data_IF_315506920193
#
_entry.id   IF_315506920193
#
_cell.length_a   1.000
_cell.length_b   1.000
_cell.length_c   1.000
_cell.angle_alpha   90.00
_cell.angle_beta   90.00
_cell.angle_gamma   90.00
#
_symmetry.space_group_name_H-M   'P 1'
#
loop_
_entity.id
_entity.type
_entity.pdbx_description
1 polymer ?
#
# COMPACT_ATOMS: atom_id res chain seq x y z
N UNK A 1 -7.60 -4.91 24.56
CA UNK A 1 -7.09 -4.83 23.11
C UNK A 1 -8.27 -3.66 21.86
N UNK A 2 -7.67 -3.11 21.54
CA UNK A 2 -8.25 -2.56 20.12
C UNK A 2 -9.44 -2.86 19.76
N UNK A 3 -10.21 -1.51 19.71
CA UNK A 3 -11.59 -2.21 19.01
C UNK A 3 -12.10 -1.20 18.26
N UNK A 4 -12.11 -1.12 16.71
CA UNK A 4 -12.02 0.01 15.47
C UNK A 4 -13.38 -0.48 14.85
N UNK A 5 -14.09 1.05 15.17
CA UNK A 5 -15.02 1.02 13.90
C UNK A 5 -14.53 1.38 12.32
N UNK A 6 -14.36 0.22 11.53
CA UNK A 6 -13.72 0.26 9.85
C UNK A 6 -14.33 1.23 9.13
N UNK A 7 -14.55 2.10 8.91
CA UNK A 7 -14.84 3.16 7.97
C UNK A 7 -13.99 3.03 6.49
N UNK A 8 -12.76 3.01 6.50
CA UNK A 8 -12.08 3.16 5.50
C UNK A 8 -11.28 1.63 5.26
N UNK A 9 -11.15 1.05 3.61
CA UNK A 9 -10.15 0.24 3.55
C UNK A 9 -9.75 0.31 1.93
N UNK A 10 -8.43 0.29 1.90
CA UNK A 10 -7.66 0.40 0.64
C UNK A 10 -7.64 -1.21 0.11
N UNK A 11 -8.15 -1.35 -1.37
CA UNK A 11 -7.72 -2.05 -2.35
C UNK A 11 -7.08 -2.04 -2.59
N UNK A 12 -5.73 -3.17 -3.14
CA UNK A 12 -4.58 -3.62 -3.28
C UNK A 12 -4.22 -4.30 -4.24
N UNK A 13 -3.13 -4.43 -5.25
CA UNK A 13 -3.04 -5.41 -6.45
C UNK A 13 -3.09 -6.83 -5.60
N UNK A 14 -2.27 -6.66 -4.48
CA UNK A 14 -1.50 -7.85 -3.67
C UNK A 14 -3.22 -8.78 -3.38
N UNK A 15 -4.42 -7.81 -3.08
CA UNK A 15 -5.46 -8.55 -2.60
C UNK A 15 -6.09 -9.69 -3.43
N UNK A 16 -5.96 -9.21 -4.85
CA UNK A 16 -6.13 -9.62 -5.89
C UNK A 16 -5.48 -10.82 -6.52
N UNK A 17 -4.51 -11.32 -5.85
CA UNK A 17 -3.27 -11.96 -6.15
C UNK A 17 -3.86 -13.38 -5.16
N UNK A 18 -4.34 -12.55 -3.82
CA UNK A 18 -5.11 -13.60 -2.99
C UNK A 18 -6.22 -13.90 -3.18
N UNK A 19 -7.34 -13.44 -3.63
CA UNK A 19 -8.33 -13.85 -4.37
C UNK A 19 -8.26 -14.70 -5.48
N UNK A 20 -6.87 -15.05 -6.16
CA UNK A 20 -6.69 -15.68 -7.00
C UNK A 20 -5.91 -16.88 -6.89
N UNK A 21 -5.64 -16.91 -5.51
CA UNK A 21 -4.63 -17.72 -5.26
C UNK A 21 -3.17 -18.11 -5.44
N UNK A 22 -2.83 -16.59 -6.20
CA UNK A 22 -1.61 -16.68 -6.55
C UNK A 22 -0.82 -15.94 -6.17
N UNK A 23 -0.85 -15.47 -5.19
CA UNK A 23 0.29 -15.43 -4.31
C UNK A 23 0.95 -16.17 -3.52
N UNK A 24 2.43 -16.00 -3.34
CA UNK A 24 3.14 -16.97 -2.77
C UNK A 24 2.58 -17.16 -1.61
N UNK A 25 2.21 -15.96 -0.28
CA UNK A 25 1.74 -17.38 0.72
C UNK A 25 0.48 -17.72 0.91
N UNK A 26 -0.37 -17.68 -0.37
CA UNK A 26 -1.15 -18.52 -0.34
C UNK A 26 -1.10 -19.90 -0.32
N UNK A 27 0.29 -20.45 -0.15
CA UNK A 27 0.31 -21.77 -0.33
C UNK A 27 0.88 -22.67 1.00
N UNK A 28 1.01 -21.78 1.74
CA UNK A 28 1.81 -22.30 3.49
C UNK A 28 1.16 -20.88 4.35
N UNK A 29 0.60 -19.98 4.02
CA UNK A 29 0.70 -18.81 5.56
C UNK A 29 -0.54 -18.45 5.40
N UNK A 30 -1.27 -18.56 4.37
CA UNK A 30 -2.41 -18.26 3.85
C UNK A 30 -3.37 -19.12 3.39
N UNK A 31 -4.45 -19.83 3.67
CA UNK A 31 -5.26 -20.89 3.25
C UNK A 31 -6.75 -20.37 3.19
N UNK A 32 -7.64 -20.56 2.56
CA UNK A 32 -8.89 -20.89 2.76
C UNK A 32 -10.07 -20.97 3.61
N UNK A 33 -10.38 -20.80 4.91
CA UNK A 33 -11.21 -19.82 4.58
C UNK A 33 -10.56 -18.95 5.00
N UNK A 34 -10.76 -17.62 4.49
CA UNK A 34 -9.61 -16.16 4.93
C UNK A 34 -10.62 -14.76 4.82
N UNK A 35 -10.41 -13.74 5.27
CA UNK A 35 -11.17 -12.60 5.08
C UNK A 35 -10.01 -11.87 4.45
N UNK A 36 -10.71 -11.07 2.98
CA UNK A 36 -9.51 -10.27 2.53
C UNK A 36 -8.92 -8.97 3.70
N UNK A 37 -8.34 -8.13 2.91
CA UNK A 37 -7.90 -6.79 2.95
C UNK A 37 -6.80 -6.73 4.50
N UNK A 38 -5.74 -5.79 3.75
CA UNK A 38 -4.58 -6.29 4.50
C UNK A 38 -4.04 -4.43 4.86
N UNK A 39 -4.75 -3.37 5.13
CA UNK A 39 -4.63 -2.13 5.26
C UNK A 39 -6.53 -1.73 5.50
N UNK A 40 -6.38 -0.15 6.43
CA UNK A 40 -7.70 0.16 6.97
C UNK A 40 -7.28 1.14 7.48
N UNK A 41 -8.68 2.20 7.99
CA UNK A 41 -8.69 3.64 8.43
C UNK A 41 -9.75 3.13 9.48
N UNK A 42 -10.04 4.04 10.20
CA UNK A 42 -11.62 4.28 10.98
C UNK A 42 -11.43 4.77 12.51
N UNK A 43 -12.46 4.78 12.99
CA UNK A 43 -12.52 5.27 14.63
C UNK A 43 -12.40 4.26 15.70
N UNK A 44 -11.57 4.76 16.84
CA UNK A 44 -11.22 3.98 18.03
C UNK A 44 -12.62 3.89 18.79
N UNK A 45 -13.01 2.76 18.75
CA UNK A 45 -14.08 2.66 20.21
C UNK A 45 -14.16 1.81 21.29
N UNK A 46 -12.93 1.17 21.18
CA UNK A 46 -12.02 1.05 22.35
C UNK A 46 -10.48 0.25 22.33
N UNK A 47 -9.46 0.93 23.36
CA UNK A 47 -8.34 1.16 23.18
C UNK A 47 -7.63 0.65 24.82
N UNK A 48 -6.96 0.04 25.06
CA UNK A 48 -5.79 -0.23 26.54
C UNK A 48 -5.69 1.20 26.60
N UNK A 49 -5.29 1.93 28.03
CA UNK A 49 -4.62 3.21 28.29
C UNK A 49 -3.75 3.48 27.77
N UNK A 50 -2.69 2.40 28.07
CA UNK A 50 -0.99 2.45 27.87
C UNK A 50 -1.15 3.26 26.15
N UNK A 51 -2.04 2.87 25.11
CA UNK A 51 -1.49 2.82 23.83
C UNK A 51 -1.84 4.72 23.37
N UNK A 52 -2.61 5.68 24.58
CA UNK A 52 -2.68 6.60 24.48
C UNK A 52 -3.65 7.52 23.42
N UNK A 53 -4.37 6.61 23.41
CA UNK A 53 -5.28 6.97 21.88
C UNK A 53 -7.02 7.46 22.53
N UNK A 54 -7.71 8.48 21.99
CA UNK A 54 -8.97 9.02 22.24
C UNK A 54 -10.24 8.11 21.82
N UNK A 55 -10.91 7.89 22.28
CA UNK A 55 -12.10 7.55 21.95
C UNK A 55 -13.03 8.23 20.58
N UNK A 56 -13.12 7.73 19.27
CA UNK A 56 -13.85 8.29 18.12
C UNK A 56 -12.48 8.95 17.58
N UNK A 57 -11.40 8.80 18.21
CA UNK A 57 -10.03 9.48 17.50
C UNK A 57 -10.12 8.50 15.91
N UNK A 58 -9.74 8.79 14.61
CA UNK A 58 -9.47 8.59 13.44
C UNK A 58 -7.85 8.10 13.41
N UNK A 59 -7.63 6.79 12.82
CA UNK A 59 -6.61 6.37 12.95
C UNK A 59 -6.42 5.63 11.61
N UNK A 60 -5.50 5.06 11.10
CA UNK A 60 -5.04 3.97 10.40
C UNK A 60 -3.99 3.16 10.66
N UNK A 61 -4.18 1.73 10.33
CA UNK A 61 -3.29 0.43 10.16
C UNK A 61 -3.37 -0.60 9.63
N UNK A 62 -2.71 -1.54 9.84
CA UNK A 62 -2.92 -2.78 8.84
C UNK A 62 -3.16 -4.04 9.70
N UNK A 63 -3.59 -4.76 8.92
CA UNK A 63 -3.73 -6.31 9.44
C UNK A 63 -4.45 -7.05 8.16
N UNK A 64 -4.41 -8.04 8.45
CA UNK A 64 -4.94 -9.31 7.69
C UNK A 64 -6.34 -9.39 7.95
N UNK A 65 -7.31 -9.57 6.88
CA UNK A 65 -8.85 -9.83 7.11
C UNK A 65 -9.37 -8.15 7.66
N UNK A 66 -8.78 -6.98 6.78
CA UNK A 66 -9.14 -5.90 7.10
C UNK A 66 -10.70 -5.56 6.59
N UNK A 67 -11.12 -6.67 5.21
CA UNK A 67 -12.36 -6.55 4.59
C UNK A 67 -13.64 -6.84 5.84
N UNK A 68 -13.82 -5.84 6.66
CA UNK A 68 -14.82 -5.99 7.79
C UNK A 68 -14.88 -5.08 8.64
N UNK A 69 -16.46 -4.64 8.68
CA UNK A 69 -17.15 -3.45 9.47
C UNK A 69 -16.32 -3.43 11.32
N UNK A 70 -15.90 -4.50 11.89
CA UNK A 70 -15.27 -4.83 12.98
C UNK A 70 -13.97 -4.79 13.11
N UNK A 71 -12.76 -4.31 13.53
CA UNK A 71 -11.20 -4.84 13.86
C UNK A 71 -11.22 -4.97 15.00
N UNK A 72 -10.15 -5.90 15.53
CA UNK A 72 -9.65 -6.21 16.80
C UNK A 72 -8.44 -6.54 16.38
N UNK A 73 -7.81 -5.60 17.24
CA UNK A 73 -6.02 -6.12 16.51
C UNK A 73 -5.34 -5.80 18.13
N UNK A 74 -4.34 -7.12 18.58
CA UNK A 74 -3.55 -7.31 19.63
C UNK A 74 -3.07 -5.56 19.92
N UNK A 75 -2.60 -5.96 21.17
CA UNK A 75 -2.42 -4.24 22.33
C UNK A 75 -0.88 -3.79 21.56
N UNK A 76 -0.23 -4.42 20.44
CA UNK A 76 1.07 -4.75 19.95
C UNK A 76 1.02 -4.10 18.35
N UNK A 77 0.14 -4.47 17.65
CA UNK A 77 -0.63 -3.68 16.56
C UNK A 77 0.03 -1.94 16.29
N UNK A 78 0.61 -2.20 15.20
CA UNK A 78 1.23 -0.66 15.09
C UNK A 78 -0.18 0.31 14.12
N UNK A 79 -0.72 0.95 15.42
CA UNK A 79 -1.45 2.12 15.01
C UNK A 79 -1.13 3.82 14.66
N UNK A 80 -1.46 4.34 13.61
CA UNK A 80 -1.05 5.49 13.40
C UNK A 80 -2.12 6.44 13.51
N UNK A 81 -1.83 8.00 14.21
CA UNK A 81 -2.33 8.70 13.84
C UNK A 81 -2.72 9.59 12.46
N UNK A 82 -3.58 10.28 11.96
CA UNK A 82 -3.64 11.24 10.61
C UNK A 82 -4.20 12.22 11.00
N UNK A 83 -3.57 13.08 10.28
CA UNK A 83 -4.20 14.96 10.15
C UNK A 83 -5.29 15.06 10.62
N UNK A 84 -5.46 15.90 11.35
CA UNK A 84 -7.21 16.27 11.75
C UNK A 84 -8.24 16.28 10.49
N UNK A 85 -7.10 17.19 9.66
CA UNK A 85 -8.33 17.32 8.06
C UNK A 85 -8.48 16.07 7.41
N UNK A 86 -7.99 14.93 7.79
CA UNK A 86 -7.82 13.84 7.02
C UNK A 86 -9.57 13.07 6.94
N UNK A 87 -10.22 12.55 5.89
CA UNK A 87 -10.79 11.74 6.09
C UNK A 87 -10.41 10.43 6.20
N UNK A 88 -11.18 9.33 6.76
CA UNK A 88 -11.05 7.79 6.45
C UNK A 88 -10.74 7.15 5.02
N UNK A 89 -11.17 7.41 4.15
CA UNK A 89 -10.61 6.75 2.96
C UNK A 89 -9.59 7.72 2.36
N UNK A 90 -9.45 9.26 2.97
CA UNK A 90 -7.76 9.47 2.26
C UNK A 90 -6.92 8.21 3.49
N UNK A 91 -6.93 8.08 4.46
CA UNK A 91 -6.06 7.48 5.66
C UNK A 91 -6.36 6.14 4.93
N UNK A 92 -7.26 5.56 4.83
CA UNK A 92 -7.44 4.26 3.75
C UNK A 92 -6.04 3.95 2.73
N UNK A 93 -6.17 5.39 2.29
CA UNK A 93 -5.21 5.10 0.68
C UNK A 93 -3.72 6.12 0.97
N UNK A 94 -2.89 5.34 2.19
CA UNK A 94 -1.54 6.05 2.17
C UNK A 94 -1.02 4.95 2.65
N UNK A 95 -2.02 4.04 2.86
CA UNK A 95 -1.08 2.69 4.13
C UNK A 95 -0.12 1.60 3.59
N UNK A 96 -0.32 1.10 2.21
CA UNK A 96 0.50 0.76 2.02
C UNK A 96 1.38 1.27 0.98
N UNK A 97 1.01 1.94 -0.25
CA UNK A 97 1.89 2.17 -1.40
C UNK A 97 2.84 3.24 -1.20
N UNK A 98 2.04 4.45 -0.40
CA UNK A 98 2.70 5.62 0.10
C UNK A 98 3.92 5.53 1.13
N UNK A 99 3.74 4.47 2.14
CA UNK A 99 4.65 4.41 2.91
C UNK A 99 5.80 3.48 2.41
N UNK A 100 5.35 2.47 1.84
CA UNK A 100 6.56 1.17 1.05
C UNK A 100 7.39 2.32 -0.23
N UNK A 101 7.12 3.28 -0.87
CA UNK A 101 7.41 4.06 -1.89
C UNK A 101 8.13 5.30 -1.21
N UNK A 102 8.07 5.93 0.02
CA UNK A 102 8.72 7.16 0.58
C UNK A 102 10.00 6.56 1.02
N UNK A 103 10.13 5.00 1.78
CA UNK A 103 10.83 5.22 2.59
C UNK A 103 11.68 4.52 1.52
N UNK A 104 11.36 3.49 0.47
CA UNK A 104 12.64 3.38 -0.69
C UNK A 104 12.96 4.93 -1.28
N UNK A 105 12.11 5.67 -1.40
CA UNK A 105 13.06 7.07 -1.88
C UNK A 105 14.17 7.35 -1.04
N UNK A 106 13.79 7.09 0.19
CA UNK A 106 14.76 7.60 1.24
C UNK A 106 15.67 6.87 1.51
N UNK A 107 15.94 5.34 1.08
CA UNK A 107 17.25 4.32 0.68
C UNK A 107 17.64 4.38 -0.23
N UNK A 108 16.82 5.01 -1.17
CA UNK A 108 17.69 4.90 -2.43
C UNK A 108 18.78 5.76 -2.56
N UNK A 109 18.99 7.24 -1.32
CA UNK A 109 19.76 7.90 -1.64
C UNK A 109 19.52 8.64 -2.87
N UNK A 110 18.54 9.45 -3.53
CA UNK A 110 18.42 10.21 -4.69
C UNK A 110 18.98 11.30 -4.64
N UNK A 111 20.44 11.64 -5.09
CA UNK A 111 20.50 13.23 -5.49
C UNK A 111 19.85 14.11 -6.57
N UNK A 112 20.18 15.31 -5.93
CA UNK A 112 18.98 16.43 -6.91
C UNK A 112 19.75 16.11 -8.32
N UNK A 113 18.45 15.86 -9.13
CA UNK A 113 18.57 15.85 -10.42
C UNK A 113 19.41 14.14 -11.21
N UNK A 114 19.05 13.55 -9.92
CA UNK A 114 19.48 12.17 -10.58
C UNK A 114 18.22 11.71 -11.29
N UNK A 115 18.42 10.71 -12.73
CA UNK A 115 16.97 10.23 -13.00
C UNK A 115 16.68 8.94 -12.02
N UNK A 116 15.46 9.09 -11.89
CA UNK A 116 15.26 7.85 -10.96
C UNK A 116 13.65 7.47 -11.85
N UNK A 117 13.71 5.82 -12.40
CA UNK A 117 12.81 5.18 -12.24
C UNK A 117 11.45 4.34 -11.32
N UNK A 118 10.83 4.37 -10.78
CA UNK A 118 9.88 3.74 -9.87
C UNK A 118 9.26 2.44 -10.31
N UNK A 119 9.19 1.77 -9.91
CA UNK A 119 8.65 0.23 -10.04
C UNK A 119 8.32 -0.41 -8.78
N UNK A 120 6.73 0.14 -8.73
CA UNK A 120 5.64 -0.69 -7.69
C UNK A 120 5.39 -1.84 -8.00
N UNK A 121 4.94 -1.98 -9.75
CA UNK A 121 4.27 -3.28 -9.78
C UNK A 121 5.00 -4.58 -10.34
N UNK A 122 6.45 -4.93 -10.72
CA UNK A 122 7.01 -5.07 -11.31
C UNK A 122 6.66 -4.36 -13.00
N UNK A 123 7.69 -5.01 -14.10
CA UNK A 123 7.74 -4.28 -15.59
C UNK A 123 9.20 -3.67 -15.37
N UNK A 124 10.05 -3.43 -14.89
CA UNK A 124 11.75 -3.43 -14.87
C UNK A 124 11.99 -3.08 -16.81
N UNK A 125 11.50 -4.28 -17.13
CA UNK A 125 11.93 -4.04 -18.87
C UNK A 125 11.47 -2.88 -20.00
N UNK A 126 10.17 -2.36 -18.61
CA UNK A 126 9.85 -0.96 -19.08
C UNK A 126 9.91 0.49 -18.69
N UNK A 127 10.88 0.06 -17.50
CA UNK A 127 11.53 1.17 -16.54
C UNK A 127 13.29 1.27 -17.61
N UNK A 128 13.54 0.08 -17.79
CA UNK A 128 14.96 0.04 -18.56
C UNK A 128 14.92 0.83 -20.18
N UNK A 129 14.12 0.63 -20.35
CA UNK A 129 13.87 1.28 -22.03
C UNK A 129 14.01 3.06 -21.73
N UNK A 130 13.07 3.18 -21.19
CA UNK A 130 13.06 4.70 -21.09
C UNK A 130 13.64 5.44 -19.78
N UNK A 131 15.02 5.15 -19.14
CA UNK A 131 15.59 5.40 -18.09
C UNK A 131 17.51 5.89 -18.90
N UNK A 132 17.90 7.34 -18.35
CA UNK A 132 18.64 7.99 -18.66
C UNK A 132 19.94 6.79 -18.45
N UNK A 133 21.67 7.01 -19.15
CA UNK A 133 21.90 6.45 -18.78
C UNK A 133 22.31 6.80 -17.44
N UNK A 134 23.24 6.08 -16.75
CA UNK A 134 23.37 5.93 -14.86
C UNK A 134 22.38 6.48 -13.96
N UNK A 135 20.99 6.38 -14.63
CA UNK A 135 19.61 6.24 -14.06
C UNK A 135 19.58 5.33 -12.79
N UNK A 136 18.43 5.37 -11.86
CA UNK A 136 18.53 4.33 -10.70
C UNK A 136 16.82 3.92 -10.96
N UNK A 137 17.04 2.88 -11.20
CA UNK A 137 15.18 1.52 -10.60
C UNK A 137 15.53 1.34 -9.54
N UNK A 138 14.12 1.71 -9.04
CA UNK A 138 13.58 1.61 -7.60
C UNK A 138 12.53 0.90 -7.73
N UNK A 139 12.67 -0.56 -6.90
CA UNK A 139 12.01 -1.61 -7.52
C UNK A 139 11.37 -1.67 -6.00
N UNK A 140 10.22 -2.09 -5.81
CA UNK A 140 8.58 -1.69 -4.67
C UNK A 140 8.33 -2.63 -4.59
N UNK A 141 7.66 -2.81 -5.50
CA UNK A 141 7.00 -4.46 -5.50
C UNK A 141 7.19 -5.44 -7.02
N UNK A 142 7.04 -6.41 -6.80
CA UNK A 142 6.61 -7.31 -8.18
C UNK A 142 5.33 -7.68 -8.44
N UNK A 143 4.60 -7.59 -9.02
CA UNK A 143 3.52 -8.26 -10.36
C UNK A 143 3.88 -9.52 -10.54
N UNK A 144 3.40 -10.74 -10.54
CA UNK A 144 3.71 -12.46 -10.73
C UNK A 144 2.94 -11.40 -12.19
N UNK A 145 3.06 -11.24 -13.43
CA UNK A 145 2.43 -10.68 -14.45
C UNK A 145 2.18 -11.76 -15.47
N UNK A 146 0.82 -12.28 -15.59
CA UNK A 146 0.14 -13.41 -16.20
C UNK A 146 0.60 -14.86 -16.68
N UNK A 147 2.09 -14.99 -16.31
CA UNK A 147 2.91 -15.69 -16.98
C UNK A 147 4.53 -15.66 -15.90
N UNK A 148 4.50 -16.22 -15.15
CA UNK A 148 5.71 -16.14 -14.13
C UNK A 148 6.07 -15.44 -13.35
N UNK A 149 7.05 -15.32 -12.75
CA UNK A 149 8.30 -13.92 -12.20
C UNK A 149 8.65 -12.99 -13.12
N UNK A 150 8.59 -12.11 -13.13
CA UNK A 150 9.47 -11.13 -14.10
C UNK A 150 10.80 -11.44 -14.44
N UNK A 151 11.28 -11.34 -15.32
CA UNK A 151 13.07 -11.43 -16.12
C UNK A 151 13.30 -10.16 -16.72
N UNK A 152 14.41 -9.76 -16.38
CA UNK A 152 15.46 -8.73 -16.59
C UNK A 152 16.19 -8.98 -17.30
N UNK A 153 16.31 -8.56 -18.18
CA UNK A 153 17.51 -8.67 -19.36
C UNK A 153 18.21 -7.48 -19.02
N UNK A 154 19.70 -8.19 -19.00
CA UNK A 154 20.80 -7.79 -18.44
C UNK A 154 22.01 -6.83 -19.10
N UNK A 155 21.59 -6.99 -20.42
CA UNK A 155 22.10 -6.07 -21.28
C UNK A 155 21.76 -4.41 -21.37
N UNK A 156 20.20 -4.37 -20.73
CA UNK A 156 20.00 -3.60 -20.86
C UNK A 156 20.27 -2.61 -19.41
N UNK A 157 20.73 -2.98 -18.45
CA UNK A 157 21.38 -2.97 -17.09
C UNK A 157 22.68 -2.44 -17.40
N UNK A 158 23.66 -3.56 -18.11
CA UNK A 158 24.85 -3.07 -18.98
C UNK A 158 25.52 -1.89 -19.30
N UNK A 159 24.49 -1.78 -20.60
CA UNK A 159 25.02 -1.06 -21.54
C UNK A 159 24.28 0.66 -20.90
N UNK A 160 23.54 0.54 -20.06
CA UNK A 160 23.38 1.97 -19.40
C UNK A 160 23.32 2.00 -18.11
N UNK A 161 24.23 1.29 -17.47
CA UNK A 161 24.96 1.61 -16.34
C UNK A 161 23.75 1.91 -15.18
N UNK A 162 22.54 0.91 -15.13
CA UNK A 162 21.08 1.16 -14.47
C UNK A 162 22.03 0.66 -13.23
N UNK A 163 21.59 1.29 -11.53
CA UNK A 163 21.50 0.90 -10.22
C UNK A 163 20.29 0.17 -10.19
N UNK A 164 20.07 -1.26 -9.77
CA UNK A 164 18.95 -1.97 -9.61
C UNK A 164 18.91 -1.53 -7.47
N UNK A 165 17.62 -0.98 -7.58
CA UNK A 165 17.84 -1.03 -6.09
C UNK A 165 16.29 -1.80 -5.47
N UNK A 166 16.38 -2.42 -4.84
CA UNK A 166 15.25 -2.97 -4.11
C UNK A 166 14.86 -2.41 -2.74
N UNK A 167 13.28 -2.06 -2.33
CA UNK A 167 13.13 -2.21 -1.10
C UNK A 167 12.03 -2.70 -0.92
N UNK A 168 12.09 -3.80 0.30
CA UNK A 168 11.15 -4.35 0.60
C UNK A 168 10.56 -4.17 2.35
N UNK A 169 9.65 -3.66 2.74
CA UNK A 169 9.40 -3.56 3.66
C UNK A 169 9.33 -4.39 4.90
N UNK A 170 9.67 -4.48 5.89
CA UNK A 170 9.69 -5.32 6.83
C UNK A 170 8.87 -4.99 8.09
N UNK A 171 7.64 -4.93 7.94
CA UNK A 171 6.90 -4.54 9.17
C UNK A 171 6.47 -3.36 9.06
N UNK A 172 5.42 -2.69 9.91
CA UNK A 172 4.91 -1.68 10.30
C UNK A 172 6.26 -1.12 11.20
N UNK A 173 6.91 -0.31 11.00
CA UNK A 173 8.04 1.08 11.45
C UNK A 173 6.99 2.67 11.47
N UNK A 174 7.51 2.98 13.05
CA UNK A 174 6.85 4.09 13.19
C UNK A 174 7.38 5.32 12.09
N UNK A 175 8.65 4.71 11.07
CA UNK A 175 8.83 5.66 9.94
C UNK A 175 8.04 6.63 9.10
N UNK A 176 6.52 5.98 9.38
CA UNK A 176 5.55 6.80 8.31
C UNK A 176 4.85 7.73 8.99
N UNK A 177 4.53 7.85 10.54
CA UNK A 177 3.74 9.06 11.05
C UNK A 177 4.77 10.18 10.97
N UNK A 178 6.32 10.62 10.43
CA UNK A 178 6.23 11.78 10.62
C UNK A 178 6.26 12.25 8.60
N UNK A 179 6.15 11.89 8.14
CA UNK A 179 6.22 12.43 6.71
C UNK A 179 4.84 12.56 6.49
N UNK A 180 3.20 11.56 7.28
CA UNK A 180 2.36 11.83 7.14
C UNK A 180 1.80 12.83 7.95
N UNK A 181 2.07 13.23 9.40
CA UNK A 181 1.82 14.10 10.20
C UNK A 181 2.82 15.42 9.81
N UNK A 182 3.53 15.52 9.36
CA UNK A 182 4.79 16.64 9.34
C UNK A 182 4.75 17.39 7.50
N UNK A 183 4.44 16.38 6.85
CA UNK A 183 4.98 16.78 5.50
C UNK A 183 3.55 16.90 4.48
N UNK A 184 3.10 17.52 3.67
CA UNK A 184 1.83 17.90 2.95
C UNK A 184 1.61 16.17 1.81
N UNK A 185 2.45 15.33 1.85
CA UNK A 185 1.89 14.07 1.00
C UNK A 185 0.58 13.91 1.10
N UNK A 186 -0.74 14.51 0.09
CA UNK A 186 -1.93 14.24 0.64
C UNK A 186 -2.21 12.61 -1.17
N UNK A 187 -2.55 11.96 -0.29
CA UNK A 187 -3.14 10.63 -0.73
C UNK A 187 -3.80 10.97 -2.19
N UNK A 188 -3.48 10.55 -3.04
CA UNK A 188 -4.39 10.26 -4.73
C UNK A 188 -5.45 9.49 -4.16
N UNK A 189 -6.79 9.99 -3.94
CA UNK A 189 -7.97 9.16 -4.14
C UNK A 189 -9.21 9.20 -5.51
N UNK A 190 -9.04 8.29 -6.21
CA UNK A 190 -9.75 7.85 -7.63
C UNK A 190 -10.82 8.16 -7.19
N UNK A 191 -11.34 8.80 -8.23
CA UNK A 191 -12.87 9.32 -8.67
C UNK A 191 -14.17 8.43 -8.10
N UNK A 192 -14.12 7.07 -8.17
CA UNK A 192 -14.78 5.55 -8.27
C UNK A 192 -14.69 5.21 -6.35
N UNK A 193 -15.61 6.29 -5.85
CA UNK A 193 -15.59 5.13 -4.06
C UNK A 193 -16.69 4.17 -4.10
N UNK A 194 -16.04 2.39 -3.28
CA UNK A 194 -16.95 1.55 -3.29
C UNK A 194 -17.74 1.88 -2.06
N UNK A 195 -18.61 1.77 -1.85
CA UNK A 195 -19.53 1.81 -0.50
C UNK A 195 -19.45 0.50 -0.51
N UNK A 196 -19.95 0.16 0.92
CA UNK A 196 -20.40 -1.37 1.33
C UNK A 196 -19.34 -2.45 0.93
N UNK A 197 -19.28 -3.43 1.92
CA UNK A 197 -18.12 -5.02 1.57
C UNK A 197 -18.75 -5.52 0.47
N UNK A 198 -20.19 -5.72 0.17
CA UNK A 198 -20.95 -5.74 -1.18
C UNK A 198 -20.35 -5.39 -2.41
N UNK A 199 -19.37 -4.24 -2.24
CA UNK A 199 -18.70 -3.93 -3.55
C UNK A 199 -17.24 -4.36 -3.81
N UNK A 200 -16.84 -4.93 -3.04
CA UNK A 200 -15.59 -5.39 -2.61
C UNK A 200 -14.67 -6.18 -4.03
N UNK A 201 -15.72 -7.50 -4.61
CA UNK A 201 -14.67 -8.02 -5.78
C UNK A 201 -15.25 -6.98 -7.09
N UNK A 202 -16.10 -5.98 -6.88
CA UNK A 202 -16.13 -4.64 -8.12
C UNK A 202 -14.89 -3.97 -8.20
N UNK A 203 -14.20 -3.54 -7.08
CA UNK A 203 -12.99 -2.90 -6.77
C UNK A 203 -11.96 -3.38 -6.60
N UNK A 204 -12.46 -5.00 -6.70
CA UNK A 204 -11.22 -5.65 -7.18
C UNK A 204 -11.12 -6.26 -8.55
N UNK A 205 -11.94 -5.83 -9.24
CA UNK A 205 -12.25 -6.50 -10.58
C UNK A 205 -11.21 -5.23 -11.65
N UNK A 206 -11.16 -3.84 -10.99
CA UNK A 206 -10.70 -2.96 -12.17
C UNK A 206 -8.68 -3.01 -11.75
N UNK A 207 -8.57 -3.91 -10.98
CA UNK A 207 -7.10 -4.03 -10.99
C UNK A 207 -6.49 -5.03 -12.71
N UNK A 208 -8.04 -5.64 -12.91
CA UNK A 208 -7.81 -6.33 -14.07
C UNK A 208 -8.18 -5.92 -15.62
N UNK A 209 -8.72 -4.27 -15.15
CA UNK A 209 -9.14 -3.48 -16.24
C UNK A 209 -7.19 -2.87 -16.42
N UNK A 210 -7.17 -2.38 -18.00
CA UNK A 210 -5.61 -1.77 -18.22
C UNK A 210 -5.64 -0.34 -17.55
N UNK A 211 -6.25 0.25 -17.33
CA UNK A 211 -6.79 1.63 -16.17
C UNK A 211 -6.83 1.79 -15.06
N UNK A 212 -6.96 0.63 -14.17
CA UNK A 212 -7.41 0.72 -13.02
C UNK A 212 -6.43 0.78 -12.04
N UNK A 213 -5.07 1.69 -11.98
CA UNK A 213 -4.04 1.59 -11.14
C UNK A 213 -4.02 3.06 -10.13
N UNK A 214 -4.68 2.95 -9.02
CA UNK A 214 -4.73 3.86 -7.87
C UNK A 214 -5.72 3.99 -6.91
N UNK A 215 -5.55 4.42 -5.53
CA UNK A 215 -7.08 4.43 -4.47
C UNK A 215 -7.30 5.17 -4.23
N UNK A 216 -8.36 5.08 -3.93
CA UNK A 216 -10.31 6.50 -3.81
C UNK A 216 -10.54 6.38 -2.55
N UNK A 217 -10.63 7.76 -2.56
CA UNK A 217 -12.02 7.93 -1.35
C UNK A 217 -11.84 9.92 -1.17
N UNK A 218 -13.00 10.28 -1.52
CA UNK A 218 -13.20 11.93 -0.83
C UNK A 218 -14.98 12.01 -1.42
N UNK A 219 -15.65 12.23 -0.62
CA UNK A 219 -17.20 13.31 -0.67
C UNK A 219 -17.37 14.71 -0.78
N UNK A 220 -18.32 14.95 -1.32
CA UNK A 220 -18.95 16.07 -1.34
C UNK A 220 -20.14 16.44 -2.73
N UNK A 221 -21.06 16.79 -2.01
CA UNK A 221 -21.95 17.31 -1.08
C UNK A 221 -23.22 16.54 0.04
#
# INVERSE_FOLDING_TARGET
MPRLDNEGREVNFVDTLYTKGRHQNTRFLVRPPFRLGLKFSGFILSVPAHLHFCLGEIIFGGCMGSYNELIFLPAWAPLHRIPADWTSGKAAGIAAMLSVSYTALLQARIQPRADVAFGPIGRIDRNLKCIAHWGKVLIVGFAGIKVGMEHIAMNGVFLKQVLLVSYMKKGEGNGLQSPIVNNPIQPTVYEIEYNGLENAPRALERYDEPKGMGQGSRRAE
#
